data_IF_559220753126
#
_entry.id   IF_559220753126
#
_cell.length_a   1.000
_cell.length_b   1.000
_cell.length_c   1.000
_cell.angle_alpha   90.00
_cell.angle_beta   90.00
_cell.angle_gamma   90.00
#
_symmetry.space_group_name_H-M   'P 1'
#
loop_
_entity.id
_entity.type
_entity.pdbx_description
1 polymer ?
#
# COMPACT_ATOMS: atom_id res chain seq x y z
N UNK A 1 8.93 -52.19 -28.85
CA UNK A 1 9.00 -50.77 -28.83
C UNK A 1 9.20 -50.19 -27.19
N UNK A 2 9.74 -49.33 -27.67
CA UNK A 2 10.13 -48.74 -26.35
C UNK A 2 9.07 -47.22 -26.50
N UNK A 3 8.05 -47.36 -25.41
CA UNK A 3 7.01 -46.20 -25.16
C UNK A 3 8.35 -44.84 -24.66
N UNK A 4 8.20 -44.15 -26.13
CA UNK A 4 8.74 -42.95 -25.95
C UNK A 4 8.00 -42.18 -24.54
N UNK A 5 8.53 -41.92 -23.37
CA UNK A 5 8.45 -41.14 -22.08
C UNK A 5 8.36 -39.63 -22.46
N UNK A 6 7.39 -38.67 -23.04
CA UNK A 6 7.34 -37.82 -22.94
C UNK A 6 7.74 -37.23 -21.89
N UNK A 7 8.76 -36.29 -21.43
CA UNK A 7 8.94 -35.51 -19.68
C UNK A 7 7.44 -34.88 -20.08
N UNK A 8 6.78 -35.26 -19.03
CA UNK A 8 5.66 -34.41 -18.16
C UNK A 8 5.78 -32.62 -18.72
N UNK A 9 5.15 -31.96 -19.32
CA UNK A 9 5.57 -30.79 -19.43
C UNK A 9 5.29 -30.29 -18.30
N UNK A 10 6.24 -28.87 -18.29
CA UNK A 10 6.60 -27.42 -16.92
C UNK A 10 4.85 -27.45 -16.88
N UNK A 11 4.84 -27.04 -15.32
CA UNK A 11 3.08 -26.29 -14.89
C UNK A 11 4.12 -25.41 -14.64
N UNK A 12 3.00 -24.02 -14.48
CA UNK A 12 3.37 -23.08 -14.11
C UNK A 12 2.21 -22.53 -13.23
N UNK A 13 2.36 -22.54 -11.30
CA UNK A 13 1.67 -22.47 -10.51
C UNK A 13 1.70 -20.67 -9.97
N UNK A 14 0.75 -19.60 -10.49
CA UNK A 14 0.65 -18.46 -9.60
C UNK A 14 -0.12 -18.90 -8.34
N UNK A 15 0.93 -18.27 -7.52
CA UNK A 15 0.23 -17.83 -6.10
C UNK A 15 0.16 -16.85 -6.00
N UNK A 16 -1.68 -17.47 -5.50
CA UNK A 16 -2.79 -15.64 -6.03
C UNK A 16 -3.84 -15.75 -4.32
N UNK A 17 -3.22 -16.39 -3.58
CA UNK A 17 -4.13 -17.39 -2.44
C UNK A 17 -3.85 -16.30 -0.99
N UNK A 18 -3.41 -15.19 -1.36
CA UNK A 18 -2.67 -14.26 0.29
C UNK A 18 -3.90 -13.39 0.41
N UNK A 19 -3.65 -13.38 1.73
CA UNK A 19 -4.56 -12.44 2.46
C UNK A 19 -4.86 -10.80 2.22
N UNK A 20 -3.41 -10.82 1.71
CA UNK A 20 -2.55 -9.26 1.64
C UNK A 20 -3.11 -8.20 2.87
N UNK A 21 -2.35 -8.57 3.86
CA UNK A 21 -2.68 -8.58 5.09
C UNK A 21 -1.49 -6.98 5.39
N UNK A 22 -0.54 -6.53 4.87
CA UNK A 22 0.30 -5.85 4.59
C UNK A 22 -0.21 -4.60 3.43
N UNK A 23 -0.96 -5.09 2.65
CA UNK A 23 -1.54 -4.13 1.15
C UNK A 23 -2.80 -3.65 1.81
N UNK A 24 -3.69 -3.89 3.01
CA UNK A 24 -4.91 -3.48 3.48
C UNK A 24 -5.89 -3.01 2.27
N UNK A 25 -5.76 -3.51 1.40
CA UNK A 25 -6.90 -3.43 0.37
C UNK A 25 -6.83 -2.13 -0.62
N UNK A 26 -4.97 -1.73 -0.45
CA UNK A 26 -5.15 -0.35 -0.95
C UNK A 26 -6.03 -0.54 -2.61
N UNK A 27 -6.30 0.79 -2.73
CA UNK A 27 -6.96 1.21 -4.00
C UNK A 27 -7.79 0.29 -3.78
N UNK A 28 -8.50 -0.48 -2.98
CA UNK A 28 -9.64 -1.02 -3.10
C UNK A 28 -9.55 -2.92 -3.92
N UNK A 29 -8.55 -3.18 -4.16
CA UNK A 29 -8.56 -4.42 -4.66
C UNK A 29 -7.35 -5.08 -4.19
N UNK A 30 -7.28 -6.58 -4.67
CA UNK A 30 -6.24 -7.27 -3.93
C UNK A 30 -5.13 -6.77 -4.74
N UNK A 31 -3.32 -7.24 -4.31
CA UNK A 31 -2.67 -6.71 -5.19
C UNK A 31 -2.06 -7.42 -6.06
N UNK A 32 -2.83 -8.64 -6.48
CA UNK A 32 -2.75 -9.34 -7.43
C UNK A 32 -3.49 -8.80 -8.77
N UNK A 33 -4.46 -8.00 -8.52
CA UNK A 33 -5.59 -7.15 -9.38
C UNK A 33 -4.94 -6.17 -9.53
N UNK A 34 -3.73 -5.02 -8.94
CA UNK A 34 -3.46 -3.65 -9.49
C UNK A 34 -3.15 -3.93 -10.59
N UNK A 35 -2.99 -2.70 -11.27
CA UNK A 35 -3.13 -2.41 -12.77
C UNK A 35 -2.05 -1.28 -12.96
N UNK A 36 -0.92 -1.73 -13.76
CA UNK A 36 0.17 -0.89 -13.98
C UNK A 36 -0.07 -0.58 -16.06
N UNK A 37 -0.06 0.22 -16.23
CA UNK A 37 -0.40 0.90 -17.84
C UNK A 37 -1.54 0.21 -18.01
N UNK A 38 -2.60 -0.29 -17.83
CA UNK A 38 -3.65 -0.46 -17.81
C UNK A 38 -4.01 -2.29 -17.58
N UNK A 39 -3.13 -2.85 -17.49
CA UNK A 39 -2.59 -4.40 -17.28
C UNK A 39 -2.91 -4.79 -15.71
N UNK A 40 -3.63 -6.14 -15.19
CA UNK A 40 -3.44 -5.98 -13.83
C UNK A 40 -2.03 -6.79 -13.93
N UNK A 41 -1.41 -7.12 -12.72
CA UNK A 41 -0.34 -7.65 -12.47
C UNK A 41 -0.35 -9.22 -12.75
N UNK A 42 -1.66 -9.77 -12.13
CA UNK A 42 -1.91 -10.83 -12.34
C UNK A 42 -2.22 -11.57 -13.53
N UNK A 43 -2.62 -10.50 -14.82
CA UNK A 43 -3.17 -10.82 -16.08
C UNK A 43 -1.79 -10.89 -17.03
N UNK A 44 -0.96 -9.89 -16.60
CA UNK A 44 0.11 -9.43 -16.90
C UNK A 44 1.39 -10.83 -17.01
N UNK A 45 1.36 -11.61 -16.04
CA UNK A 45 2.07 -12.70 -16.53
C UNK A 45 0.87 -14.16 -16.58
N UNK A 46 0.17 -14.20 -16.68
CA UNK A 46 -0.74 -15.06 -17.50
C UNK A 46 -0.28 -14.87 -19.15
N UNK A 47 -0.29 -13.42 -19.62
CA UNK A 47 -0.23 -13.11 -20.42
C UNK A 47 1.41 -13.57 -21.42
N UNK A 48 2.31 -12.84 -20.26
CA UNK A 48 3.62 -13.45 -20.50
C UNK A 48 4.28 -14.76 -20.80
N UNK A 49 3.15 -15.43 -19.65
CA UNK A 49 3.64 -16.87 -19.95
C UNK A 49 3.06 -17.79 -21.29
N UNK A 50 2.06 -17.32 -21.79
CA UNK A 50 1.12 -17.23 -22.42
C UNK A 50 1.95 -17.16 -24.13
N UNK A 51 2.34 -16.10 -24.20
CA UNK A 51 3.06 -15.48 -25.08
C UNK A 51 4.44 -16.62 -25.51
N UNK A 52 5.34 -17.07 -24.38
CA UNK A 52 6.33 -17.63 -24.33
C UNK A 52 5.58 -19.56 -24.63
N UNK A 53 4.32 -19.47 -25.29
CA UNK A 53 4.25 -20.83 -25.62
C UNK A 53 3.70 -21.87 -24.89
N UNK A 54 3.62 -21.24 -23.42
CA UNK A 54 3.43 -22.08 -22.50
C UNK A 54 1.82 -22.72 -22.69
N UNK A 55 1.09 -24.08 -22.52
CA UNK A 55 -0.26 -24.24 -22.53
C UNK A 55 -1.13 -23.06 -21.59
N UNK A 56 -2.21 -22.76 -22.04
CA UNK A 56 -3.44 -22.25 -20.98
C UNK A 56 -4.07 -23.52 -19.85
N UNK A 57 -4.08 -24.69 -20.13
CA UNK A 57 -3.98 -26.17 -19.09
C UNK A 57 -2.63 -26.18 -18.17
N UNK A 58 -1.53 -25.63 -18.56
CA UNK A 58 0.02 -25.60 -17.93
C UNK A 58 -0.14 -24.28 -17.00
N UNK A 59 -0.64 -23.23 -17.13
CA UNK A 59 -0.40 -22.13 -16.14
C UNK A 59 -2.00 -21.79 -15.24
N UNK A 60 -1.67 -22.27 -14.69
CA UNK A 60 -2.58 -22.35 -12.59
C UNK A 60 -2.29 -21.42 -11.73
N UNK A 61 -3.24 -20.63 -11.50
CA UNK A 61 -3.77 -19.77 -10.52
C UNK A 61 -4.42 -20.58 -9.48
N UNK A 62 -3.39 -20.26 -8.17
CA UNK A 62 -3.91 -20.91 -6.79
C UNK A 62 -4.43 -19.91 -6.23
N UNK A 63 -5.54 -19.89 -6.09
CA UNK A 63 -6.69 -19.28 -5.31
C UNK A 63 -7.51 -18.65 -6.11
N UNK A 64 -8.59 -17.61 -5.83
CA UNK A 64 -10.16 -17.19 -5.70
C UNK A 64 -9.78 -16.80 -7.63
N UNK A 65 -9.16 -16.35 -8.11
CA UNK A 65 -8.86 -15.51 -8.99
C UNK A 65 -9.14 -16.26 -10.20
N UNK A 66 -9.75 -16.10 -11.72
CA UNK A 66 -10.15 -16.85 -12.85
C UNK A 66 -9.45 -15.28 -13.92
N UNK A 67 -9.27 -16.44 -15.06
CA UNK A 67 -8.59 -15.55 -16.25
C UNK A 67 -8.73 -16.75 -17.49
N UNK A 68 -9.37 -15.64 -18.18
CA UNK A 68 -9.46 -16.86 -19.67
C UNK A 68 -8.44 -17.46 -20.41
N UNK A 69 -7.21 -17.48 -19.89
CA UNK A 69 -5.64 -17.85 -20.54
C UNK A 69 -5.12 -18.71 -19.31
N UNK A 70 -5.98 -19.21 -18.06
CA UNK A 70 -4.98 -20.09 -17.28
C UNK A 70 -6.36 -20.76 -16.58
N UNK A 71 -5.88 -21.90 -15.63
CA UNK A 71 -6.91 -22.72 -15.21
C UNK A 71 -6.67 -22.37 -13.56
N UNK A 72 -7.80 -21.95 -12.91
CA UNK A 72 -7.60 -22.21 -11.00
C UNK A 72 -7.84 -22.99 -10.59
N UNK A 73 -7.26 -23.24 -9.07
CA UNK A 73 -7.27 -24.04 -8.03
C UNK A 73 -7.06 -23.63 -6.82
N UNK A 74 -8.11 -24.05 -6.23
CA UNK A 74 -8.08 -23.30 -4.63
C UNK A 74 -7.67 -24.16 -3.69
N UNK A 75 -6.09 -23.31 -3.28
CA UNK A 75 -5.29 -24.19 -2.47
C UNK A 75 -5.95 -24.21 -0.94
N UNK A 76 -6.36 -25.09 0.00
CA UNK A 76 -6.59 -24.83 1.60
C UNK A 76 -5.21 -24.64 2.33
N UNK A 77 -4.11 -25.14 1.80
CA UNK A 77 -3.27 -24.73 2.79
C UNK A 77 -3.44 -22.77 3.18
N UNK A 78 -2.37 -22.15 4.57
CA UNK A 78 -2.40 -20.83 4.86
C UNK A 78 -1.54 -20.83 5.03
N UNK A 79 -0.01 -21.17 5.06
CA UNK A 79 1.22 -21.07 4.98
C UNK A 79 1.63 -21.36 3.68
N UNK A 80 2.74 -20.28 3.38
CA UNK A 80 3.77 -20.61 1.79
C UNK A 80 3.99 -21.62 1.65
N UNK A 81 4.94 -22.57 2.92
CA UNK A 81 5.40 -23.98 2.79
C UNK A 81 4.31 -24.87 3.07
N UNK A 82 3.25 -24.90 3.50
CA UNK A 82 1.88 -25.91 3.38
C UNK A 82 1.46 -25.85 1.81
N UNK A 83 1.64 -24.44 1.22
CA UNK A 83 1.16 -24.51 -0.14
C UNK A 83 1.88 -25.00 -1.15
N UNK A 84 3.23 -24.85 -0.99
CA UNK A 84 4.84 -25.51 -1.29
C UNK A 84 4.29 -27.17 -1.75
N UNK A 85 4.06 -27.69 -0.29
CA UNK A 85 3.91 -29.16 -0.26
C UNK A 85 2.71 -29.20 -1.78
N UNK A 86 1.78 -28.25 -1.25
CA UNK A 86 0.15 -29.15 -1.92
C UNK A 86 0.28 -28.92 -3.37
N UNK A 87 1.28 -27.78 -3.85
CA UNK A 87 1.50 -27.82 -5.39
C UNK A 87 2.33 -28.71 -5.68
N UNK A 88 2.98 -29.05 -5.24
CA UNK A 88 3.95 -30.68 -5.54
C UNK A 88 3.08 -31.54 -5.62
N UNK A 89 2.15 -31.65 -4.84
CA UNK A 89 1.39 -32.85 -4.68
C UNK A 89 -0.05 -33.05 -5.61
N UNK A 90 -0.06 -31.67 -6.68
CA UNK A 90 -0.76 -31.30 -7.64
C UNK A 90 -0.44 -31.91 -8.59
N UNK A 91 1.44 -30.66 -8.95
CA UNK A 91 2.08 -31.21 -9.89
C UNK A 91 2.16 -32.71 -10.58
N UNK A 92 2.54 -33.42 -10.16
CA UNK A 92 3.45 -34.86 -10.41
C UNK A 92 4.08 -34.90 -11.60
N UNK A 93 5.20 -33.94 -11.39
CA UNK A 93 6.12 -33.43 -12.65
C UNK A 93 6.59 -32.61 -12.14
N UNK A 94 7.35 -31.70 -13.02
CA UNK A 94 8.60 -30.46 -13.10
C UNK A 94 7.06 -29.16 -13.03
N UNK A 95 7.33 -28.65 -12.35
CA UNK A 95 6.42 -27.10 -11.96
C UNK A 95 7.49 -26.04 -11.68
N UNK A 96 6.70 -25.04 -12.27
CA UNK A 96 7.47 -23.35 -11.52
C UNK A 96 6.30 -23.10 -10.32
N UNK A 97 6.68 -22.31 -9.65
CA UNK A 97 6.08 -20.84 -8.83
C UNK A 97 6.26 -20.30 -9.22
N UNK A 98 5.39 -18.97 -9.41
CA UNK A 98 5.58 -17.87 -9.66
C UNK A 98 4.30 -17.23 -8.81
N UNK A 99 5.53 -15.72 -7.98
CA UNK A 99 4.17 -15.03 -6.68
C UNK A 99 3.22 -13.79 -7.69
N UNK A 100 2.26 -14.25 -7.30
CA UNK A 100 1.16 -13.79 -7.75
C UNK A 100 1.05 -12.25 -7.69
N UNK A 101 1.98 -11.67 -6.81
CA UNK A 101 2.05 -9.82 -6.63
C UNK A 101 3.09 -9.27 -6.94
N UNK A 102 4.08 -9.79 -7.75
CA UNK A 102 5.30 -9.68 -8.17
C UNK A 102 4.64 -9.04 -9.79
N UNK A 103 5.11 -7.71 -10.31
CA UNK A 103 5.37 -7.36 -11.60
C UNK A 103 6.20 -8.07 -12.29
N UNK A 104 6.45 -8.53 -13.60
CA UNK A 104 7.33 -9.74 -14.02
C UNK A 104 7.31 -8.53 -15.78
N UNK A 105 8.42 -8.66 -15.93
CA UNK A 105 9.17 -8.22 -17.20
C UNK A 105 8.86 -9.12 -18.34
N UNK A 106 8.65 -9.06 -19.49
CA UNK A 106 8.83 -10.31 -20.37
C UNK A 106 10.42 -11.12 -20.61
N UNK A 107 11.01 -10.41 -20.32
CA UNK A 107 12.75 -10.61 -20.25
C UNK A 107 12.67 -11.76 -18.86
N UNK A 108 12.08 -11.26 -18.13
CA UNK A 108 11.95 -12.51 -16.51
C UNK A 108 12.02 -13.73 -17.21
N UNK A 109 10.38 -13.37 -17.37
CA UNK A 109 9.18 -14.45 -17.69
C UNK A 109 9.83 -15.35 -18.74
N UNK A 110 10.69 -14.78 -19.69
CA UNK A 110 11.15 -15.54 -21.16
C UNK A 110 12.56 -16.35 -20.29
N UNK A 111 13.50 -16.00 -19.53
CA UNK A 111 14.60 -16.32 -18.74
C UNK A 111 13.48 -17.64 -17.90
N UNK A 112 12.96 -17.56 -16.77
CA UNK A 112 12.20 -18.51 -16.29
C UNK A 112 11.75 -19.74 -16.80
N UNK A 113 11.11 -19.63 -18.31
CA UNK A 113 10.24 -20.18 -19.10
C UNK A 113 11.41 -21.19 -20.09
N UNK A 114 12.42 -20.32 -20.25
CA UNK A 114 13.41 -20.99 -21.49
C UNK A 114 14.43 -21.53 -21.04
N UNK A 115 14.82 -21.08 -19.77
CA UNK A 115 16.35 -21.27 -19.29
C UNK A 115 16.30 -23.06 -18.53
N UNK A 116 17.51 -23.85 -19.23
CA UNK A 116 17.86 -25.06 -18.50
C UNK A 116 17.80 -24.95 -17.26
N UNK A 117 16.64 -26.23 -16.87
CA UNK A 117 16.68 -26.23 -15.24
C UNK A 117 17.78 -27.47 -14.78
N UNK A 118 18.19 -27.79 -13.47
CA UNK A 118 19.11 -28.89 -13.65
C UNK A 118 18.18 -29.74 -12.72
N UNK A 119 18.33 -29.23 -11.24
CA UNK A 119 16.86 -29.73 -10.04
C UNK A 119 15.93 -29.02 -9.46
N UNK A 120 16.52 -27.84 -9.20
CA UNK A 120 15.58 -26.96 -8.48
C UNK A 120 16.58 -25.18 -9.27
N UNK A 121 16.16 -24.37 -9.31
CA UNK A 121 16.06 -22.88 -9.47
C UNK A 121 15.39 -21.83 -8.82
N UNK A 122 16.12 -20.74 -7.85
CA UNK A 122 15.32 -19.43 -7.37
C UNK A 122 15.39 -18.41 -8.05
N UNK A 123 14.76 -17.42 -8.47
CA UNK A 123 14.85 -16.72 -8.41
C UNK A 123 14.73 -15.27 -7.72
N UNK A 124 15.45 -14.69 -7.54
CA UNK A 124 15.26 -13.64 -6.62
C UNK A 124 15.89 -11.68 -7.65
N UNK A 125 15.16 -10.98 -6.67
CA UNK A 125 16.14 -9.34 -6.72
C UNK A 125 17.29 -9.76 -6.01
N UNK A 126 18.22 -8.51 -6.46
CA UNK A 126 19.19 -8.48 -6.34
C UNK A 126 19.47 -7.07 -4.91
N UNK A 127 20.33 -7.12 -4.14
CA UNK A 127 20.13 -6.53 -2.87
C UNK A 127 21.20 -5.09 -3.36
N UNK A 128 21.17 -4.66 -2.42
CA UNK A 128 19.59 -3.66 -2.55
C UNK A 128 18.51 -3.68 -3.37
N UNK A 129 17.31 -3.93 -3.79
CA UNK A 129 16.31 -3.85 -4.88
C UNK A 129 16.69 -2.00 -5.47
N UNK A 130 16.93 -2.28 -6.73
CA UNK A 130 16.68 -1.05 -7.39
C UNK A 130 15.80 -0.26 -7.07
N UNK A 131 14.93 -0.96 -6.95
CA UNK A 131 13.24 0.10 -7.82
C UNK A 131 12.58 -0.05 -6.20
N UNK A 132 12.47 -0.41 -5.12
CA UNK A 132 12.00 -0.33 -4.02
C UNK A 132 13.11 0.21 -3.14
N UNK A 133 14.06 0.10 -3.18
CA UNK A 133 15.06 0.03 -1.92
C UNK A 133 14.85 -0.98 -1.25
N UNK A 134 14.48 -2.38 -1.14
CA UNK A 134 14.27 -3.16 -0.17
C UNK A 134 15.66 -3.92 0.41
N UNK A 135 15.98 -3.60 1.53
CA UNK A 135 17.41 -4.10 1.97
C UNK A 135 17.81 -5.49 1.85
N UNK A 136 16.80 -6.41 1.85
CA UNK A 136 16.52 -7.94 1.42
C UNK A 136 16.26 -8.37 -0.11
N UNK A 137 17.11 -9.81 -0.52
CA UNK A 137 16.58 -9.88 -1.49
C UNK A 137 15.25 -10.88 -1.31
N UNK A 138 14.10 -10.39 -2.35
CA UNK A 138 12.91 -10.96 -2.45
C UNK A 138 13.13 -12.17 -3.91
N UNK A 139 12.45 -13.25 -3.35
CA UNK A 139 12.29 -14.32 -4.47
C UNK A 139 10.98 -14.13 -5.26
N UNK A 140 10.83 -14.73 -6.35
CA UNK A 140 9.98 -14.17 -7.62
C UNK A 140 9.42 -15.71 -7.72
N UNK A 141 10.49 -16.30 -8.48
CA UNK A 141 10.04 -17.48 -8.69
C UNK A 141 10.96 -19.00 -7.96
N UNK A 142 10.14 -19.97 -7.96
CA UNK A 142 11.07 -21.54 -7.47
C UNK A 142 10.54 -22.57 -8.89
N UNK A 143 11.63 -23.13 -9.35
CA UNK A 143 11.45 -24.11 -10.29
C UNK A 143 12.14 -25.23 -9.94
N UNK A 144 11.51 -26.11 -10.14
CA UNK A 144 11.63 -27.91 -9.75
C UNK A 144 11.11 -29.18 -10.65
N UNK A 145 12.34 -29.77 -10.79
CA UNK A 145 12.55 -30.76 -12.20
C UNK A 145 12.14 -31.73 -11.28
N UNK A 146 12.36 -32.15 -9.95
CA UNK A 146 12.35 -33.53 -8.84
C UNK A 146 10.92 -32.89 -8.12
N UNK A 147 9.60 -32.90 -8.74
CA UNK A 147 8.77 -32.58 -7.32
C UNK A 147 8.90 -33.76 -6.44
N UNK A 148 9.17 -35.16 -6.58
CA UNK A 148 9.09 -35.97 -5.72
C UNK A 148 9.57 -35.45 -4.44
N UNK A 149 11.39 -35.13 -4.71
CA UNK A 149 12.46 -34.69 -4.00
C UNK A 149 11.67 -32.86 -3.33
N UNK A 150 10.86 -32.26 -4.09
CA UNK A 150 10.42 -31.17 -3.13
C UNK A 150 9.58 -31.38 -2.44
N UNK A 151 8.02 -32.39 -2.48
CA UNK A 151 7.59 -32.80 -2.09
C UNK A 151 7.81 -33.02 -0.64
N UNK A 152 8.93 -34.25 -0.48
CA UNK A 152 9.71 -34.70 0.54
C UNK A 152 10.14 -33.92 1.46
N UNK A 153 10.66 -32.73 0.79
CA UNK A 153 11.60 -31.64 1.12
C UNK A 153 10.62 -30.64 2.04
N UNK A 154 9.49 -30.55 1.28
CA UNK A 154 8.54 -29.28 2.20
C UNK A 154 7.69 -30.38 3.20
N UNK A 155 7.59 -31.69 3.32
CA UNK A 155 6.58 -32.43 4.12
C UNK A 155 7.55 -32.62 5.63
N UNK A 156 8.97 -32.27 5.14
CA UNK A 156 9.64 -32.51 6.28
C UNK A 156 10.27 -31.44 7.41
N UNK A 157 9.69 -30.44 6.51
CA UNK A 157 9.61 -29.10 6.48
C UNK A 157 8.36 -28.61 7.62
N UNK A 158 7.26 -29.39 7.08
CA UNK A 158 5.90 -29.14 7.48
C UNK A 158 5.61 -29.77 9.11
N UNK A 159 6.57 -30.89 9.10
CA UNK A 159 6.43 -31.84 10.38
C UNK A 159 7.24 -31.62 11.44
N UNK A 160 8.36 -30.40 10.92
CA UNK A 160 9.58 -30.54 12.18
C UNK A 160 9.12 -29.25 13.11
N UNK A 161 8.84 -29.55 14.31
CA UNK A 161 8.32 -28.51 15.66
C UNK A 161 9.27 -27.60 15.46
N UNK A 162 10.64 -27.61 15.45
CA UNK A 162 11.74 -26.52 15.36
C UNK A 162 11.49 -25.25 14.11
N UNK A 163 11.43 -26.25 13.28
CA UNK A 163 11.14 -25.31 11.81
C UNK A 163 10.02 -23.98 11.80
N UNK A 164 8.55 -24.75 12.58
CA UNK A 164 7.49 -24.52 12.56
C UNK A 164 7.83 -23.16 13.69
N UNK A 165 8.23 -22.88 14.68
CA UNK A 165 8.31 -22.05 15.38
C UNK A 165 9.01 -20.65 15.31
N UNK A 166 9.45 -20.92 13.64
CA UNK A 166 10.55 -20.08 12.80
C UNK A 166 9.55 -18.90 12.38
N UNK A 167 8.87 -17.65 12.40
CA UNK A 167 7.91 -17.44 11.69
C UNK A 167 9.00 -16.34 10.53
N UNK A 168 10.13 -16.73 10.00
CA UNK A 168 10.90 -16.19 8.70
C UNK A 168 11.00 -17.67 7.56
N UNK A 169 10.80 -17.15 6.74
CA UNK A 169 10.11 -17.97 5.05
C UNK A 169 11.72 -18.32 4.59
N UNK A 170 13.12 -17.62 5.44
CA UNK A 170 14.20 -17.92 4.74
C UNK A 170 14.80 -19.41 4.73
N UNK A 171 14.49 -20.03 6.30
CA UNK A 171 15.24 -21.41 6.12
C UNK A 171 14.68 -22.44 5.06
N UNK A 172 13.37 -22.29 4.28
CA UNK A 172 13.03 -22.51 3.22
C UNK A 172 13.78 -23.21 2.23
N UNK A 173 14.45 -21.84 1.72
CA UNK A 173 15.61 -21.65 0.91
C UNK A 173 16.69 -22.34 1.29
N UNK A 174 17.43 -22.03 2.62
CA UNK A 174 18.55 -23.29 2.86
C UNK A 174 18.09 -24.83 3.04
N UNK A 175 17.31 -24.90 3.76
CA UNK A 175 16.45 -26.37 3.83
C UNK A 175 16.88 -26.87 2.32
N UNK A 176 15.71 -26.82 1.08
CA UNK A 176 16.09 -26.73 -0.01
C UNK A 176 17.58 -27.10 -0.49
N UNK A 177 18.66 -25.90 -0.27
CA UNK A 177 19.78 -26.17 -0.53
C UNK A 177 20.59 -27.38 0.34
N UNK A 178 20.23 -27.80 1.20
CA UNK A 178 20.50 -29.36 2.08
C UNK A 178 21.00 -28.24 3.32
N UNK A 179 21.27 -27.16 3.23
CA UNK A 179 22.01 -26.51 4.31
C UNK A 179 20.71 -26.66 5.93
N UNK A 180 21.41 -27.26 7.25
CA UNK A 180 20.49 -27.62 8.30
C UNK A 180 21.76 -27.22 9.50
N UNK A 181 21.82 -25.91 9.39
CA UNK A 181 22.66 -25.32 10.34
C UNK A 181 22.22 -24.06 10.74
N UNK A 182 22.99 -23.79 11.84
CA UNK A 182 22.51 -22.24 12.61
C UNK A 182 21.88 -20.84 10.79
N UNK A 183 22.75 -21.18 9.70
CA UNK A 183 22.36 -20.46 8.60
C UNK A 183 20.97 -20.09 8.15
N UNK A 184 20.23 -21.34 8.51
CA UNK A 184 18.79 -20.59 8.17
C UNK A 184 17.84 -20.17 9.02
N UNK A 185 18.88 -19.54 10.17
CA UNK A 185 18.04 -18.37 10.66
C UNK A 185 18.31 -17.01 9.87
N UNK A 186 19.68 -17.03 9.17
CA UNK A 186 20.12 -15.15 7.95
C UNK A 186 19.53 -15.57 6.75
N UNK A 187 19.12 -14.48 6.25
CA UNK A 187 19.01 -13.65 5.29
C UNK A 187 19.92 -14.56 3.90
N UNK A 188 19.56 -15.24 2.57
CA UNK A 188 20.84 -16.49 1.83
C UNK A 188 21.72 -14.97 0.90
N UNK A 189 21.79 -13.47 1.47
CA UNK A 189 22.04 -12.52 0.99
C UNK A 189 24.12 -12.97 0.73
N UNK A 190 24.28 -13.30 1.92
CA UNK A 190 25.84 -13.86 2.09
C UNK A 190 26.25 -14.60 1.25
N UNK A 191 25.15 -16.01 1.37
CA UNK A 191 25.84 -17.31 0.72
C UNK A 191 25.10 -17.57 -1.20
N UNK A 192 25.20 -16.44 -1.78
CA UNK A 192 24.52 -16.89 -3.11
C UNK A 192 24.91 -17.70 -4.05
N UNK A 193 24.55 -19.06 -4.04
CA UNK A 193 24.83 -20.70 -4.81
C UNK A 193 24.73 -20.12 -6.63
N UNK A 194 25.31 -19.97 -7.68
CA UNK A 194 25.29 -19.45 -9.05
C UNK A 194 24.68 -20.70 -9.22
N UNK A 195 24.84 -21.68 -9.04
CA UNK A 195 23.98 -23.49 -9.80
C UNK A 195 22.93 -23.18 -9.73
N UNK A 196 21.61 -22.81 -8.54
CA UNK A 196 21.03 -22.69 -8.11
C UNK A 196 20.03 -21.23 -7.88
N UNK A 197 20.35 -20.56 -7.97
CA UNK A 197 20.58 -18.66 -7.19
C UNK A 197 20.58 -18.03 -8.32
N UNK A 198 19.30 -17.16 -8.98
CA UNK A 198 19.21 -16.55 -10.14
C UNK A 198 18.80 -15.09 -9.97
N UNK A 199 20.02 -14.39 -9.47
CA UNK A 199 19.82 -13.02 -9.18
C UNK A 199 19.43 -11.94 -10.85
N UNK A 200 17.74 -11.43 -10.42
CA UNK A 200 17.56 -11.18 -12.05
C UNK A 200 17.89 -9.39 -11.34
N UNK A 201 17.96 -8.60 -12.61
CA UNK A 201 18.65 -7.06 -12.23
C UNK A 201 17.68 -6.34 -13.91
N UNK A 202 16.46 -6.25 -13.55
CA UNK A 202 14.90 -5.66 -13.83
C UNK A 202 14.59 -5.03 -13.16
N UNK A 203 13.25 -4.09 -14.05
CA UNK A 203 12.43 -3.74 -13.55
C UNK A 203 11.00 -4.83 -12.72
N UNK A 204 11.31 -6.13 -13.00
CA UNK A 204 10.96 -7.39 -12.16
C UNK A 204 11.16 -7.20 -10.71
N UNK A 205 9.62 -6.87 -9.94
CA UNK A 205 9.87 -6.45 -8.34
C UNK A 205 8.67 -7.03 -7.85
N UNK A 206 8.61 -6.83 -6.34
CA UNK A 206 7.35 -7.37 -5.78
C UNK A 206 7.03 -6.49 -4.76
N UNK A 207 6.08 -6.38 -4.64
CA UNK A 207 4.95 -5.20 -3.58
C UNK A 207 4.54 -5.74 -2.72
N UNK A 208 5.33 -5.96 -1.62
CA UNK A 208 4.85 -6.55 -0.29
C UNK A 208 3.95 -5.34 0.43
N UNK A 209 4.28 -3.57 0.13
CA UNK A 209 3.65 -2.49 0.73
C UNK A 209 2.93 -1.95 -0.60
N UNK A 210 2.50 -1.19 -0.14
CA UNK A 210 1.78 0.26 -1.23
C UNK A 210 3.07 1.01 -1.44
N UNK A 211 3.94 1.56 -0.64
CA UNK A 211 4.99 2.00 -0.55
C UNK A 211 6.13 1.66 -2.01
N UNK A 212 6.01 0.05 -1.90
CA UNK A 212 7.15 -0.81 -2.79
C UNK A 212 6.41 -0.29 -4.35
N UNK A 213 4.78 0.00 -4.59
CA UNK A 213 4.38 0.11 -5.18
C UNK A 213 4.50 1.70 -6.26
N UNK A 214 4.47 2.43 -5.11
CA UNK A 214 5.07 3.50 -5.13
C UNK A 214 6.17 4.08 -5.86
N UNK A 215 6.73 3.45 -5.20
CA UNK A 215 8.45 3.93 -5.26
C UNK A 215 9.07 3.10 -6.98
N UNK A 216 8.45 2.13 -6.90
CA UNK A 216 8.39 1.57 -8.61
C UNK A 216 7.66 2.48 -9.60
N UNK A 217 6.63 2.89 -9.12
CA UNK A 217 6.01 3.67 -10.44
C UNK A 217 7.15 4.69 -10.70
N UNK A 218 7.45 5.90 -9.20
CA UNK A 218 8.45 6.66 -9.72
C UNK A 218 9.51 6.59 -10.34
N UNK A 219 10.12 5.16 -9.91
CA UNK A 219 12.02 5.22 -10.75
C UNK A 219 11.38 4.22 -12.06
N UNK A 220 10.34 3.68 -12.57
CA UNK A 220 10.50 2.78 -14.00
C UNK A 220 9.53 4.13 -14.95
N UNK A 221 8.83 5.29 -14.21
CA UNK A 221 7.95 5.78 -14.69
C UNK A 221 6.66 5.44 -15.23
N UNK A 222 6.43 3.93 -14.88
CA UNK A 222 5.38 3.44 -14.90
C UNK A 222 4.14 4.01 -14.27
N UNK A 223 2.67 3.67 -14.59
CA UNK A 223 1.64 4.38 -14.01
C UNK A 223 0.52 3.17 -13.66
N UNK A 224 0.50 3.47 -12.18
CA UNK A 224 -0.88 2.46 -11.72
C UNK A 224 -2.15 2.87 -12.26
N UNK A 225 -3.06 2.14 -13.14
CA UNK A 225 -4.37 3.02 -13.44
C UNK A 225 -5.49 1.92 -12.88
N UNK A 226 -5.50 1.57 -12.03
CA UNK A 226 -6.66 1.30 -11.27
C UNK A 226 -7.46 2.34 -11.36
N UNK A 227 -9.01 2.13 -11.41
CA UNK A 227 -10.06 3.09 -11.04
C UNK A 227 -10.17 3.02 -8.85
N UNK A 228 -9.32 4.21 -9.10
CA UNK A 228 -9.42 4.40 -7.63
C UNK A 228 -11.43 4.23 -7.28
N UNK A 229 -11.93 4.17 -5.99
CA UNK A 229 -13.03 4.54 -5.33
C UNK A 229 -13.14 6.00 -5.74
N UNK A 230 -12.30 6.69 -6.01
CA UNK A 230 -12.62 8.35 -5.83
C UNK A 230 -12.71 8.77 -7.47
N UNK A 231 -14.22 8.36 -8.05
CA UNK A 231 -14.03 8.49 -9.75
C UNK A 231 -13.68 9.54 -10.10
N UNK A 232 -13.29 9.51 -11.24
CA UNK A 232 -12.79 10.91 -12.29
C UNK A 232 -13.98 11.84 -12.36
N UNK A 233 -14.65 12.53 -11.55
CA UNK A 233 -15.08 13.54 -11.17
C UNK A 233 -14.79 14.92 -11.94
N UNK A 234 -14.87 15.70 -12.86
CA UNK A 234 -14.08 16.95 -13.55
C UNK A 234 -13.83 17.89 -11.95
N UNK A 235 -13.10 18.25 -11.46
CA UNK A 235 -12.21 18.84 -10.40
C UNK A 235 -13.01 20.39 -10.55
N UNK A 236 -13.42 21.15 -9.48
CA UNK A 236 -13.44 23.09 -9.93
C UNK A 236 -12.16 23.07 -9.47
N UNK A 237 -11.85 24.09 -9.85
CA UNK A 237 -10.78 25.27 -9.49
C UNK A 237 -10.87 25.76 -7.90
N UNK A 238 -11.03 24.88 -6.96
CA UNK A 238 -11.50 25.63 -5.61
C UNK A 238 -11.34 24.22 -4.50
N UNK A 239 -10.28 24.80 -3.25
CA UNK A 239 -10.44 24.04 -2.14
C UNK A 239 -11.36 23.70 -1.84
N UNK A 240 -11.28 21.91 -1.16
CA UNK A 240 -12.28 21.28 -0.32
C UNK A 240 -11.75 21.20 1.08
N UNK A 241 -12.03 21.63 1.77
CA UNK A 241 -11.13 21.32 3.16
C UNK A 241 -12.16 20.01 4.01
N UNK A 242 -11.71 19.20 4.09
CA UNK A 242 -12.06 17.71 4.94
C UNK A 242 -12.25 17.56 6.32
N UNK A 243 -13.06 17.58 7.02
CA UNK A 243 -12.92 17.85 8.59
C UNK A 243 -13.43 16.36 9.74
N UNK A 244 -12.51 15.24 9.56
CA UNK A 244 -13.23 14.53 10.59
C UNK A 244 -13.67 14.72 11.76
N UNK A 245 -14.40 14.52 12.22
CA UNK A 245 -15.09 15.00 13.61
C UNK A 245 -15.69 13.38 14.53
N UNK A 246 -15.07 13.72 15.73
CA UNK A 246 -16.21 13.06 16.83
C UNK A 246 -15.81 13.46 17.86
N UNK A 247 -17.08 13.65 18.70
CA UNK A 247 -17.53 13.97 20.09
C UNK A 247 -16.75 15.70 19.96
N UNK A 248 -16.66 16.41 18.95
CA UNK A 248 -15.71 17.58 19.54
C UNK A 248 -16.55 19.16 18.79
N UNK A 249 -18.03 18.54 19.54
CA UNK A 249 -18.86 19.75 18.90
C UNK A 249 -18.59 21.37 19.60
N UNK A 250 -18.25 21.75 20.51
CA UNK A 250 -17.96 22.80 20.85
C UNK A 250 -16.78 23.53 19.78
N UNK A 251 -15.92 22.91 19.84
CA UNK A 251 -14.57 23.40 19.27
C UNK A 251 -15.11 23.41 17.61
N UNK A 252 -15.40 22.32 16.90
CA UNK A 252 -16.30 22.24 15.57
C UNK A 252 -16.79 23.04 15.33
N UNK A 253 -17.59 23.98 16.20
CA UNK A 253 -18.40 24.82 15.94
C UNK A 253 -18.05 26.23 15.74
N UNK A 254 -17.01 26.30 16.79
CA UNK A 254 -15.71 27.76 16.77
C UNK A 254 -15.34 27.56 15.12
N UNK A 255 -14.20 26.28 15.07
CA UNK A 255 -13.78 26.49 13.64
C UNK A 255 -14.90 26.51 12.70
N UNK A 256 -15.65 26.28 12.64
CA UNK A 256 -16.71 26.24 11.53
C UNK A 256 -16.95 27.26 11.05
N UNK A 257 -17.44 28.78 12.42
CA UNK A 257 -17.47 29.70 12.53
C UNK A 257 -16.85 30.86 11.21
N UNK A 258 -15.19 30.40 11.59
CA UNK A 258 -14.21 30.76 11.41
C UNK A 258 -13.72 30.65 9.84
N UNK A 259 -13.89 29.46 9.72
CA UNK A 259 -13.97 29.19 7.90
C UNK A 259 -15.49 29.53 6.93
N UNK A 260 -16.53 29.53 7.28
CA UNK A 260 -17.32 30.07 7.02
C UNK A 260 -17.22 31.64 6.86
N UNK A 261 -17.03 32.28 7.45
CA UNK A 261 -16.94 33.72 7.32
C UNK A 261 -15.44 34.05 6.53
N UNK A 262 -14.81 33.42 6.40
CA UNK A 262 -13.78 33.27 5.44
C UNK A 262 -14.17 33.40 4.14
N UNK A 263 -15.18 32.70 3.99
CA UNK A 263 -15.78 32.31 2.31
C UNK A 263 -16.17 33.64 2.22
N UNK A 264 -16.99 34.08 2.67
CA UNK A 264 -17.59 35.23 2.60
C UNK A 264 -16.98 36.37 2.96
N UNK A 265 -15.90 36.66 3.74
CA UNK A 265 -14.84 38.35 3.66
C UNK A 265 -13.99 38.21 2.44
N UNK A 266 -13.65 37.10 2.04
CA UNK A 266 -11.94 36.97 1.61
C UNK A 266 -12.69 36.56 -0.28
N UNK A 267 -13.95 36.51 -0.85
CA UNK A 267 -14.38 36.30 -2.08
C UNK A 267 -13.72 34.98 -2.21
N UNK A 268 -13.33 33.86 -1.34
CA UNK A 268 -13.02 32.79 -1.83
C UNK A 268 -13.66 31.68 -1.77
N UNK A 269 -13.87 30.92 -3.10
CA UNK A 269 -14.50 29.72 -3.05
C UNK A 269 -13.68 29.15 -2.43
N UNK A 270 -14.57 27.91 -1.47
CA UNK A 270 -13.95 26.26 -0.70
C UNK A 270 -15.18 25.89 -0.79
N UNK A 271 -14.83 24.45 -0.53
CA UNK A 271 -16.22 23.57 0.40
C UNK A 271 -15.52 22.89 1.07
N UNK A 272 -16.49 22.97 2.39
CA UNK A 272 -16.45 22.67 3.72
C UNK A 272 -17.07 21.26 3.47
N UNK A 273 -16.45 20.36 4.07
CA UNK A 273 -16.68 19.17 4.21
C UNK A 273 -16.10 18.35 5.53
N UNK A 274 -17.36 18.24 6.36
CA UNK A 274 -17.64 17.69 7.85
C UNK A 274 -18.12 16.43 7.56
N UNK A 275 -17.07 15.29 8.08
CA UNK A 275 -17.29 13.70 8.34
C UNK A 275 -17.67 13.55 9.89
N UNK A 276 -19.02 13.24 10.74
CA UNK A 276 -19.62 12.96 11.65
C UNK A 276 -19.35 11.76 11.92
N UNK A 277 -18.19 11.28 12.55
CA UNK A 277 -18.39 9.37 12.50
C UNK A 277 -18.53 9.17 13.57
N UNK A 278 -19.76 9.31 13.94
CA UNK A 278 -20.98 8.67 14.96
C UNK A 278 -21.05 9.54 16.09
N UNK A 279 -20.55 10.61 16.03
CA UNK A 279 -20.76 11.52 17.36
C UNK A 279 -21.90 11.31 18.46
N UNK A 280 -21.69 11.42 19.38
CA UNK A 280 -22.89 11.27 20.71
C UNK A 280 -23.03 12.61 21.89
N UNK A 281 -22.29 13.42 21.48
CA UNK A 281 -21.93 14.78 21.92
C UNK A 281 -22.74 16.05 21.83
N UNK A 282 -23.92 15.74 20.66
CA UNK A 282 -25.15 16.81 19.96
C UNK A 282 -24.58 17.52 18.77
N UNK A 283 -22.96 17.03 18.67
CA UNK A 283 -22.62 17.47 16.99
C UNK A 283 -23.05 17.44 16.16
N UNK A 284 -24.15 15.97 15.80
CA UNK A 284 -24.88 15.93 14.35
C UNK A 284 -26.15 17.11 14.56
N UNK A 285 -27.16 17.13 15.71
CA UNK A 285 -28.11 18.11 15.53
C UNK A 285 -27.29 19.76 15.94
N UNK A 286 -26.00 20.27 16.07
CA UNK A 286 -25.32 21.39 16.09
C UNK A 286 -24.85 21.48 14.15
N UNK A 287 -24.37 20.21 13.58
CA UNK A 287 -24.10 20.61 12.01
C UNK A 287 -25.61 20.62 11.43
N UNK A 288 -26.76 19.98 11.66
CA UNK A 288 -27.88 20.01 11.08
C UNK A 288 -28.62 21.83 11.33
N UNK A 289 -28.09 22.67 11.40
CA UNK A 289 -27.96 23.89 11.65
C UNK A 289 -27.36 24.64 11.23
N UNK A 290 -26.03 24.37 10.89
CA UNK A 290 -25.02 24.89 9.80
C UNK A 290 -25.28 24.85 8.60
N UNK A 291 -25.23 26.19 7.55
CA UNK A 291 -25.28 26.19 6.47
C UNK A 291 -23.94 27.03 5.59
N UNK A 292 -23.68 26.30 4.47
CA UNK A 292 -22.63 26.47 3.75
C UNK A 292 -21.96 25.52 4.31
N UNK A 293 -22.01 24.16 4.70
CA UNK A 293 -20.67 23.21 4.43
C UNK A 293 -21.66 21.71 4.27
N UNK A 294 -20.83 20.82 3.45
CA UNK A 294 -21.47 19.45 3.35
C UNK A 294 -21.22 18.65 4.36
N UNK A 295 -22.12 18.03 5.33
CA UNK A 295 -22.56 17.05 6.21
C UNK A 295 -22.62 15.85 6.02
N UNK A 296 -21.90 14.88 6.29
CA UNK A 296 -21.77 13.68 6.05
C UNK A 296 -21.82 12.63 7.32
N UNK A 297 -22.71 12.10 7.79
CA UNK A 297 -22.76 11.34 9.45
C UNK A 297 -22.81 9.88 8.86
N UNK A 298 -21.63 9.10 9.48
CA UNK A 298 -21.49 7.37 9.22
C UNK A 298 -21.13 6.59 10.83
N UNK A 299 -21.70 5.91 10.78
CA UNK A 299 -20.93 4.95 12.23
C UNK A 299 -19.35 5.37 12.56
N UNK A 300 -19.26 5.17 13.76
CA UNK A 300 -17.96 5.12 14.16
C UNK A 300 -17.14 4.37 13.38
N UNK A 301 -16.34 4.60 12.54
CA UNK A 301 -15.01 3.82 12.02
C UNK A 301 -13.84 4.26 12.28
N UNK A 302 -13.33 5.35 12.90
CA UNK A 302 -12.18 5.78 12.90
C UNK A 302 -11.90 6.91 11.91
N UNK A 303 -10.76 7.77 12.56
CA UNK A 303 -10.59 9.04 11.30
C UNK A 303 -10.01 8.64 10.21
N UNK A 304 -9.47 8.03 9.93
CA UNK A 304 -9.13 7.60 8.45
C UNK A 304 -10.50 7.34 7.84
N UNK A 305 -11.29 6.06 8.02
CA UNK A 305 -12.27 6.03 7.58
C UNK A 305 -13.08 7.11 7.31
N UNK A 306 -12.94 8.42 8.20
CA UNK A 306 -13.71 9.47 8.11
C UNK A 306 -12.84 10.41 7.00
N UNK A 307 -11.81 10.58 6.97
CA UNK A 307 -11.14 11.43 5.80
C UNK A 307 -10.97 10.78 4.37
N UNK A 308 -11.41 9.61 4.26
CA UNK A 308 -11.75 8.95 2.99
C UNK A 308 -12.91 9.15 2.53
N UNK A 309 -14.07 8.55 3.20
CA UNK A 309 -15.89 9.36 3.59
C UNK A 309 -15.47 11.20 2.53
N UNK A 310 -14.76 12.19 3.55
CA UNK A 310 -14.43 13.16 2.97
C UNK A 310 -13.57 13.43 1.57
N UNK A 311 -12.60 12.70 1.00
CA UNK A 311 -12.10 12.98 -0.14
C UNK A 311 -13.11 12.24 -1.32
N UNK A 312 -13.60 11.11 -1.10
CA UNK A 312 -14.92 10.92 -1.58
C UNK A 312 -15.79 12.07 -2.19
N UNK A 313 -16.25 12.68 -1.38
CA UNK A 313 -17.05 13.47 -1.32
C UNK A 313 -16.67 15.03 -1.75
N UNK A 314 -15.48 14.69 -1.64
CA UNK A 314 -14.74 16.13 -2.41
C UNK A 314 -14.96 16.21 -3.83
N UNK A 315 -15.06 18.03 -4.28
CA UNK A 315 -15.15 17.97 -5.67
C UNK A 315 -14.23 18.95 -6.46
N UNK A 316 -13.53 19.64 -5.17
CA UNK A 316 -12.25 20.88 -5.23
C UNK A 316 -11.19 20.06 -5.91
N UNK A 317 -10.16 20.81 -6.87
CA UNK A 317 -8.72 20.24 -7.58
C UNK A 317 -7.96 20.52 -6.26
N UNK A 318 -8.19 21.10 -5.34
CA UNK A 318 -7.28 21.10 -4.26
C UNK A 318 -7.89 20.70 -3.10
N UNK A 319 -7.07 19.56 -2.09
CA UNK A 319 -7.60 19.26 -0.88
C UNK A 319 -6.74 19.90 -0.05
N UNK A 320 -7.46 19.86 1.50
CA UNK A 320 -7.08 20.07 2.96
C UNK A 320 -7.21 19.30 3.83
N UNK A 321 -6.57 18.75 4.81
CA UNK A 321 -7.58 18.65 6.23
C UNK A 321 -7.37 19.21 7.15
N UNK A 322 -8.58 19.65 8.23
CA UNK A 322 -8.00 20.09 9.17
C UNK A 322 -9.06 19.06 10.77
N UNK A 323 -8.59 18.98 11.78
CA UNK A 323 -8.73 18.09 12.86
C UNK A 323 -10.12 18.86 13.44
N UNK A 324 -10.86 18.57 13.43
CA UNK A 324 -11.92 18.90 14.48
C UNK A 324 -11.87 20.06 16.34
N UNK A 325 -10.58 19.69 16.27
CA UNK A 325 -10.47 20.85 17.66
C UNK A 325 -9.14 21.21 17.97
N UNK A 326 -9.04 21.26 16.43
CA UNK A 326 -8.18 22.45 16.65
C UNK A 326 -8.02 23.74 15.68
N UNK A 327 -7.08 24.68 15.53
CA UNK A 327 -7.37 25.92 14.85
C UNK A 327 -6.93 26.43 13.85
N UNK A 328 -7.49 27.37 12.81
CA UNK A 328 -6.86 27.87 11.65
C UNK A 328 -6.77 29.36 11.58
N UNK A 329 -5.83 30.06 10.94
CA UNK A 329 -5.96 31.11 10.59
C UNK A 329 -7.02 32.00 9.95
N UNK A 330 -7.64 33.33 10.52
CA UNK A 330 -8.01 34.09 9.67
C UNK A 330 -8.19 34.08 7.97
N UNK A 331 -6.95 33.97 7.91
CA UNK A 331 -6.55 33.55 6.80
C UNK A 331 -6.00 32.40 5.41
N UNK A 332 -6.59 31.44 6.32
CA UNK A 332 -6.33 29.57 6.07
C UNK A 332 -6.58 29.55 4.83
N UNK A 333 -7.73 29.83 4.32
CA UNK A 333 -8.63 29.66 2.80
C UNK A 333 -7.95 29.91 1.66
N UNK A 334 -7.62 31.60 1.90
CA UNK A 334 -6.83 32.43 1.12
C UNK A 334 -5.49 32.18 1.10
N UNK A 335 -4.51 31.89 2.30
CA UNK A 335 -3.18 31.64 1.88
C UNK A 335 -3.03 29.94 1.46
N UNK A 336 -3.92 29.10 2.03
CA UNK A 336 -3.76 27.66 0.97
C UNK A 336 -4.10 27.87 -0.60
N UNK A 337 -4.82 28.29 -0.93
CA UNK A 337 -5.44 28.70 -2.48
C UNK A 337 -4.47 29.09 -2.97
N UNK A 338 -4.06 30.84 -3.08
CA UNK A 338 -3.05 31.47 -3.29
C UNK A 338 -1.52 30.51 -3.41
N UNK A 339 -1.30 29.98 -2.57
CA UNK A 339 -0.04 28.91 -2.57
C UNK A 339 0.00 27.82 -3.64
N UNK A 340 -0.85 26.89 -3.71
CA UNK A 340 -1.28 26.07 -4.17
C UNK A 340 -1.38 26.28 -5.40
N UNK A 341 -2.18 27.20 -5.88
CA UNK A 341 -2.29 27.92 -7.57
C UNK A 341 -1.09 28.43 -8.16
N UNK A 342 -0.26 28.73 -7.22
CA UNK A 342 0.69 30.08 -7.75
C UNK A 342 2.03 29.33 -8.78
N UNK A 343 2.69 28.36 -8.42
CA UNK A 343 3.49 28.08 -8.95
C UNK A 343 3.57 26.68 -9.42
N UNK A 344 2.37 25.51 -9.47
CA UNK A 344 2.53 24.23 -10.09
C UNK A 344 2.80 23.19 -9.30
N UNK A 345 2.69 23.50 -8.12
CA UNK A 345 3.07 22.57 -7.30
C UNK A 345 2.17 21.23 -6.58
N UNK A 346 2.59 19.69 -6.82
CA UNK A 346 1.28 19.05 -6.48
C UNK A 346 1.07 19.02 -4.78
N UNK A 347 1.95 19.11 -3.93
CA UNK A 347 1.58 19.64 -2.49
C UNK A 347 2.51 20.68 -2.00
N UNK A 348 1.82 21.11 -0.72
CA UNK A 348 2.77 22.46 0.09
C UNK A 348 2.76 22.09 1.23
N UNK A 349 3.49 22.13 1.99
CA UNK A 349 3.57 22.36 3.74
C UNK A 349 3.89 23.13 4.34
N UNK A 350 3.04 23.97 5.18
CA UNK A 350 3.12 24.76 5.84
C UNK A 350 3.82 24.47 7.47
N UNK A 351 4.45 25.23 7.85
CA UNK A 351 4.37 25.51 9.61
C UNK A 351 3.56 25.60 10.65
N UNK A 352 3.75 25.27 11.25
CA UNK A 352 2.23 25.41 12.34
C UNK A 352 2.67 25.63 13.72
N UNK A 353 1.63 26.35 14.82
CA UNK A 353 2.03 26.85 16.03
C UNK A 353 1.27 25.51 16.92
N UNK A 354 1.59 25.60 18.23
CA UNK A 354 1.48 25.10 19.41
C UNK A 354 0.50 25.97 20.56
N UNK A 355 -0.81 25.79 21.16
CA UNK A 355 -1.36 26.86 21.71
C UNK A 355 -0.72 26.90 23.00
N UNK A 356 0.24 26.05 23.56
CA UNK A 356 0.55 26.02 24.74
C UNK A 356 2.15 26.72 24.89
N UNK A 357 2.39 27.13 23.25
CA UNK A 357 3.42 28.01 23.17
C UNK A 357 3.67 28.67 22.03
N UNK A 358 4.71 29.47 22.27
CA UNK A 358 5.22 30.81 21.41
C UNK A 358 6.05 30.10 20.40
N UNK A 359 6.01 28.97 20.38
CA UNK A 359 7.38 28.00 19.28
C UNK A 359 6.05 28.08 18.12
N UNK A 360 7.04 27.80 16.96
CA UNK A 360 6.97 27.85 15.39
C UNK A 360 7.42 26.27 15.10
N UNK A 361 6.71 25.58 14.43
CA UNK A 361 7.23 23.96 14.40
C UNK A 361 7.16 23.95 12.64
N UNK A 362 8.73 23.23 12.62
CA UNK A 362 8.45 22.15 11.25
C UNK A 362 9.60 21.15 11.92
N UNK A 363 8.27 20.23 11.39
CA UNK A 363 8.64 18.81 11.70
C UNK A 363 9.65 18.20 10.71
N UNK A 364 10.92 17.89 10.68
CA UNK A 364 11.49 17.61 9.50
C UNK A 364 11.76 16.32 10.15
N UNK A 365 10.43 15.56 9.85
CA UNK A 365 10.98 13.96 8.85
C UNK A 365 11.50 13.95 7.66
N UNK A 366 12.91 14.03 7.64
CA UNK A 366 13.42 13.61 5.93
C UNK A 366 12.69 11.97 5.70
N UNK A 367 12.44 12.14 4.57
CA UNK A 367 11.71 12.94 3.56
C UNK A 367 10.64 13.59 3.74
N UNK A 368 9.90 13.63 4.93
CA UNK A 368 8.47 14.03 5.17
C UNK A 368 8.38 14.95 5.96
N UNK A 369 8.03 16.73 5.52
CA UNK A 369 8.37 17.80 6.55
C UNK A 369 7.34 18.06 7.56
N UNK A 370 6.81 16.79 7.16
CA UNK A 370 5.53 16.65 9.02
C UNK A 370 4.82 15.25 8.63
N UNK A 371 4.72 15.16 9.99
CA UNK A 371 3.78 13.20 10.47
C UNK A 371 1.94 14.04 9.93
N UNK A 372 2.06 14.74 9.87
CA UNK A 372 0.17 15.13 10.07
C UNK A 372 -0.74 16.05 8.74
N UNK A 373 -1.27 15.33 8.01
CA UNK A 373 -1.59 15.88 6.81
C UNK A 373 -2.30 17.08 6.96
N UNK A 374 -2.74 17.77 7.88
CA UNK A 374 -3.34 19.16 8.03
C UNK A 374 -2.44 19.92 8.28
N UNK A 375 -0.77 19.74 7.78
CA UNK A 375 -0.10 20.27 7.90
C UNK A 375 0.28 21.08 6.07
N UNK A 376 -0.39 20.34 5.44
CA UNK A 376 -0.35 20.22 4.12
C UNK A 376 -1.59 20.39 3.04
N UNK A 377 -1.69 21.01 1.75
CA UNK A 377 -2.67 21.03 0.63
C UNK A 377 -2.08 20.80 -0.37
N UNK A 378 -3.14 19.89 -1.35
CA UNK A 378 -2.23 18.56 -2.14
C UNK A 378 -3.40 19.27 -3.46
N UNK A 379 -2.71 18.85 -4.45
CA UNK A 379 -3.49 18.69 -5.54
C UNK A 379 -4.32 17.55 -5.88
N UNK A 380 -5.55 17.34 -6.13
CA UNK A 380 -6.29 15.77 -6.41
C UNK A 380 -5.60 14.79 -6.95
N UNK A 381 -5.10 15.32 -7.92
CA UNK A 381 -3.69 14.64 -9.17
C UNK A 381 -2.56 14.39 -7.93
N UNK A 382 -2.18 14.88 -6.95
CA UNK A 382 -1.09 14.34 -5.93
C UNK A 382 -1.41 13.03 -5.85
N UNK A 383 -2.93 13.09 -5.01
CA UNK A 383 -2.90 11.90 -3.45
C UNK A 383 -3.63 11.07 -4.89
N UNK A 384 -3.98 10.83 -5.93
CA UNK A 384 -3.67 9.62 -7.29
C UNK A 384 -4.60 8.55 -7.03
N UNK A 385 -5.62 9.05 -5.99
CA UNK A 385 -6.63 7.77 -5.15
C UNK A 385 -5.83 6.99 -4.15
N UNK A 386 -5.10 7.93 -3.99
CA UNK A 386 -4.84 7.20 -2.25
C UNK A 386 -5.41 6.87 -1.32
N UNK A 387 -6.16 5.96 -0.75
CA UNK A 387 -7.06 6.03 0.50
C UNK A 387 -6.24 5.81 2.02
N UNK A 388 -6.88 6.62 2.91
CA UNK A 388 -6.10 6.61 4.32
C UNK A 388 -6.44 4.61 5.07
N UNK A 389 -5.09 4.33 5.75
CA UNK A 389 -5.71 2.87 6.15
C UNK A 389 -6.76 2.53 6.75
N UNK A 390 -7.96 2.06 6.78
CA UNK A 390 -8.83 2.07 7.95
C UNK A 390 -8.42 1.46 9.03
N UNK A 391 -7.98 0.43 8.90
CA UNK A 391 -7.25 -0.73 10.14
C UNK A 391 -6.44 -0.17 11.13
N UNK A 392 -5.58 1.16 10.98
CA UNK A 392 -4.76 1.65 11.60
C UNK A 392 -5.12 2.59 12.66
N UNK A 393 -5.00 2.43 13.61
CA UNK A 393 -5.63 3.50 14.67
C UNK A 393 -4.73 4.53 15.05
N UNK A 394 -3.25 4.47 14.78
CA UNK A 394 -2.73 5.64 14.95
C UNK A 394 -1.47 5.76 13.60
N UNK A 395 -0.91 6.77 13.31
CA UNK A 395 -0.03 6.93 12.14
C UNK A 395 -0.42 6.66 10.95
N UNK A 396 -1.82 6.45 10.72
CA UNK A 396 -2.56 6.81 9.53
C UNK A 396 -2.15 7.77 8.49
N UNK A 397 -1.86 9.15 8.95
CA UNK A 397 -1.20 10.31 8.48
C UNK A 397 0.28 9.91 7.81
N UNK A 398 0.81 9.52 8.84
CA UNK A 398 2.46 9.21 8.08
C UNK A 398 2.78 8.38 7.20
N UNK A 399 1.97 6.83 7.31
CA UNK A 399 1.78 6.01 6.37
C UNK A 399 1.08 6.67 4.99
N UNK A 400 0.16 7.29 4.95
CA UNK A 400 -0.49 8.08 3.97
C UNK A 400 -0.04 9.06 2.99
N UNK A 401 0.90 9.74 4.27
CA UNK A 401 2.04 10.80 3.23
C UNK A 401 3.35 10.04 2.68
N UNK A 402 3.55 9.07 3.05
CA UNK A 402 4.66 8.31 2.42
C UNK A 402 4.24 7.70 1.30
N UNK A 403 3.13 7.40 0.94
CA UNK A 403 2.44 7.13 -0.37
C UNK A 403 2.32 7.88 -1.56
N UNK A 404 1.59 9.32 -1.03
CA UNK A 404 1.24 10.50 -1.82
C UNK A 404 2.70 11.13 -2.06
N UNK A 405 3.15 11.57 -1.25
CA UNK A 405 4.56 12.65 -1.51
C UNK A 405 5.54 12.23 -2.18
N UNK A 406 6.31 11.05 -2.49
CA UNK A 406 6.84 10.99 -3.19
C UNK A 406 7.17 11.03 -4.74
N UNK A 407 8.21 11.69 -5.28
CA UNK A 407 8.35 12.04 -6.67
C UNK A 407 7.57 12.87 -7.35
N UNK A 408 6.72 14.14 -6.54
CA UNK A 408 5.86 14.81 -6.31
C UNK A 408 6.73 16.34 -6.28
N UNK A 409 6.39 17.36 -7.31
CA UNK A 409 7.15 18.68 -7.39
C UNK A 409 6.27 19.18 -6.16
N UNK A 410 7.13 20.00 -4.81
CA UNK A 410 6.93 20.45 -3.90
C UNK A 410 7.14 21.85 -3.63
N UNK A 411 6.94 22.21 -2.37
CA UNK A 411 7.95 23.11 -1.66
C UNK A 411 7.37 23.46 0.26
N UNK A 412 7.93 24.19 0.84
CA UNK A 412 7.71 24.33 1.96
C UNK A 412 6.92 25.67 1.88
N UNK A 413 6.12 26.72 2.22
CA UNK A 413 5.68 27.67 2.97
C UNK A 413 6.04 28.49 4.29
N UNK A 414 6.52 29.66 4.20
CA UNK A 414 6.83 30.12 5.47
C UNK A 414 5.08 31.05 6.23
N UNK A 415 4.45 30.47 5.73
CA UNK A 415 2.58 31.43 6.39
C UNK A 415 2.94 30.07 7.61
N UNK A 416 2.67 30.76 8.82
CA UNK A 416 1.52 29.42 9.36
C UNK A 416 -0.22 29.88 9.49
N UNK A 417 -0.58 28.75 9.33
CA UNK A 417 -1.71 29.03 8.82
C UNK A 417 -2.74 28.29 10.34
N UNK A 418 -1.96 27.04 10.55
CA UNK A 418 -2.79 25.76 11.51
C UNK A 418 -2.19 25.94 12.58
N UNK A 419 -3.00 26.03 13.71
CA UNK A 419 -2.62 26.09 15.43
C UNK A 419 -2.79 24.78 16.15
N UNK A 420 -2.63 23.89 16.39
CA UNK A 420 -2.57 22.55 17.19
C UNK A 420 -2.91 22.80 18.56
N UNK A 421 -3.75 22.64 19.03
CA UNK A 421 -4.83 22.22 20.43
C UNK A 421 -4.01 21.25 20.90
N UNK A 422 -2.92 21.33 21.39
CA UNK A 422 -2.17 19.81 22.18
C UNK A 422 -3.47 19.53 23.14
N UNK A 423 -3.97 20.81 24.18
CA UNK A 423 -4.60 20.43 25.39
C UNK A 423 -6.13 20.34 24.93
N UNK A 424 -6.26 20.26 23.70
CA UNK A 424 -7.86 19.89 23.52
C UNK A 424 -8.35 19.26 24.00
N UNK A 425 -7.93 17.62 23.99
CA UNK A 425 -8.80 16.25 24.24
C UNK A 425 -7.32 15.55 24.97
N UNK A 426 -7.69 15.36 26.43
CA UNK A 426 -7.20 14.73 26.73
C UNK A 426 -7.09 13.46 26.52
N UNK A 427 -7.91 12.58 25.43
CA UNK A 427 -7.90 10.87 25.47
C UNK A 427 -7.67 11.33 23.81
N UNK A 428 -7.22 12.11 23.47
CA UNK A 428 -6.65 11.93 21.67
C UNK A 428 -5.89 11.04 21.35
N UNK A 429 -5.94 10.70 20.29
CA UNK A 429 -5.14 9.04 19.99
C UNK A 429 -3.55 9.21 20.55
N UNK A 430 -2.92 10.54 19.91
CA UNK A 430 -1.39 11.11 20.54
C UNK A 430 -1.35 11.28 21.82
N UNK A 431 -1.86 11.17 22.69
CA UNK A 431 -2.01 11.75 23.71
C UNK A 431 -2.05 10.06 24.66
N UNK A 432 -3.49 9.00 24.35
CA UNK A 432 -3.62 7.47 24.62
C UNK A 432 -2.22 6.48 24.18
N UNK A 433 -1.68 6.97 23.01
CA UNK A 433 -0.44 6.44 22.36
C UNK A 433 1.09 7.03 23.53
N UNK A 434 1.12 7.71 23.44
CA UNK A 434 2.06 8.75 24.67
C UNK A 434 2.04 7.66 26.08
N UNK A 435 0.65 7.24 26.86
CA UNK A 435 0.23 7.09 27.99
C UNK A 435 0.87 5.63 27.86
N UNK A 436 0.73 4.44 26.93
CA UNK A 436 0.95 2.99 26.43
C UNK A 436 -0.66 2.62 26.54
N UNK A 437 -1.75 3.31 26.56
CA UNK A 437 -2.84 2.82 26.03
C UNK A 437 -3.25 2.48 25.06
N UNK A 438 -2.58 2.97 23.96
CA UNK A 438 -2.95 2.34 23.12
C UNK A 438 -1.55 2.16 22.40
N UNK A 439 -1.59 0.91 21.20
CA UNK A 439 -0.15 0.48 20.75
C UNK A 439 -0.13 1.12 18.55
N UNK A 440 0.65 1.38 18.53
CA UNK A 440 1.18 1.58 17.24
C UNK A 440 0.99 -0.26 16.66
N UNK A 441 -0.28 -0.60 15.94
CA UNK A 441 0.00 -2.01 15.54
C UNK A 441 1.44 -1.73 13.73
N UNK A 442 2.49 -2.16 14.00
CA UNK A 442 3.61 -2.50 13.21
C UNK A 442 4.10 -3.49 13.43
N UNK A 443 3.51 -4.54 12.82
CA UNK A 443 4.36 -5.99 12.38
C UNK A 443 4.34 -6.35 10.96
#
# INVERSE_FOLDING_TARGET
>A
MAKSTRRPAMKYYILANGEGTRWHNYRGVPKQLIEIEGETILHRMIRLLRAEGVAKKNVIICGPFKDDDATSVITKSKTKREVFEEIANLAKGPFTILYGDCYYTEACIHEIVTRPIKKYDEFYTTHPNPNTGCPWPEGYAHRCEDWEWWRDTMHEINTNPELIKTNKDWFIHWWLLGVKDERINTPPVENFNPDHDIAWLDETDDFDFPEDLAKFCATTGKKCTNKSRFTDKARAEYLSIIIPSYNTRDKLEKLLDGLISQRVTNGVTAEIIVVNDGSTDGTAEMLAKKSGIKVINQENKGVAAARNVGLEASTGKYISFVDADDHVSDMYIKTLTKEITSDGMDWITFPWAKTDTDKVFFDVFNPIPSAAVWAYVFTWECIDGNEFREDWQIGEDLDWLKRVLPGKKHRMSDQIVYTYDWDANPDSLSKLYNRGEIKQERE
#
